data_IF_046432168150
#
_entry.id   IF_046432168150
#
_cell.length_a   1.000
_cell.length_b   1.000
_cell.length_c   1.000
_cell.angle_alpha   90.00
_cell.angle_beta   90.00
_cell.angle_gamma   90.00
#
_symmetry.space_group_name_H-M   'P 1'
#
loop_
_entity.id
_entity.type
_entity.pdbx_description
1 polymer ?
#
# COMPACT_ATOMS: atom_id res chain seq x y z
N UNK A 1 -39.90 -26.34 20.03
CA UNK A 1 -41.37 -25.65 20.72
C UNK A 1 -40.40 -25.21 22.55
N UNK A 2 -41.59 -24.50 22.68
CA UNK A 2 -41.37 -22.57 22.67
C UNK A 2 -41.37 -22.44 23.98
N UNK A 3 -41.17 -21.10 24.51
CA UNK A 3 -41.38 -20.07 25.56
C UNK A 3 -40.72 -18.66 25.64
N UNK A 4 -40.80 -18.14 24.93
CA UNK A 4 -41.99 -16.66 25.20
C UNK A 4 -41.74 -16.41 26.89
N UNK A 5 -41.69 -15.03 26.70
CA UNK A 5 -42.11 -13.77 27.69
C UNK A 5 -40.78 -12.96 28.14
N UNK A 6 -41.01 -11.45 27.66
CA UNK A 6 -42.20 -10.75 27.77
C UNK A 6 -41.41 -9.24 28.33
N UNK A 7 -42.15 -8.41 27.96
CA UNK A 7 -41.78 -7.16 27.93
C UNK A 7 -41.41 -6.22 29.03
N UNK A 8 -40.63 -5.02 29.14
CA UNK A 8 -41.23 -4.32 29.28
C UNK A 8 -40.79 -2.64 28.79
N UNK A 9 -41.48 -2.00 28.50
CA UNK A 9 -41.85 -0.44 27.90
C UNK A 9 -40.94 0.39 28.84
N UNK A 10 -39.56 0.73 28.55
CA UNK A 10 -39.22 2.27 29.15
C UNK A 10 -39.06 3.71 28.31
N UNK A 11 -40.16 4.96 28.73
CA UNK A 11 -40.45 6.03 28.24
C UNK A 11 -38.92 6.59 28.02
N UNK A 12 -39.37 7.54 27.34
CA UNK A 12 -38.14 8.86 27.75
C UNK A 12 -38.35 10.26 28.18
N UNK A 13 -37.02 10.05 28.79
CA UNK A 13 -37.13 11.52 29.72
C UNK A 13 -36.06 12.13 28.97
N UNK A 14 -36.25 13.67 28.57
CA UNK A 14 -36.63 14.74 29.53
C UNK A 14 -35.74 15.57 28.66
N UNK A 15 -35.76 16.65 28.21
CA UNK A 15 -35.18 17.61 27.54
C UNK A 15 -35.08 18.71 28.79
N UNK A 16 -33.65 19.44 28.82
CA UNK A 16 -33.77 20.56 29.35
C UNK A 16 -33.88 21.76 29.66
N UNK A 17 -34.70 23.03 30.73
CA UNK A 17 -35.94 23.80 29.81
C UNK A 17 -34.80 25.21 29.24
N UNK A 18 -35.46 26.09 28.77
CA UNK A 18 -35.00 27.32 28.00
C UNK A 18 -34.92 28.35 29.69
N UNK A 19 -34.72 29.47 29.57
CA UNK A 19 -34.82 30.11 30.70
C UNK A 19 -35.50 31.13 30.37
N UNK A 20 -36.81 31.81 30.52
CA UNK A 20 -37.27 32.29 30.23
C UNK A 20 -36.95 34.02 31.03
N UNK A 21 -37.71 35.08 30.16
CA UNK A 21 -37.23 36.54 30.67
C UNK A 21 -38.73 36.96 31.25
N UNK A 22 -38.20 37.19 32.17
CA UNK A 22 -39.76 37.35 33.30
C UNK A 22 -39.64 38.71 33.59
N UNK A 23 -40.23 40.23 32.85
CA UNK A 23 -40.26 41.23 33.21
C UNK A 23 -41.72 41.38 34.28
N UNK A 24 -41.24 42.56 35.15
CA UNK A 24 -42.15 42.94 36.20
C UNK A 24 -41.75 44.22 36.47
N UNK A 25 -42.82 45.46 36.59
CA UNK A 25 -42.79 47.03 36.48
C UNK A 25 -43.89 46.92 37.77
N UNK A 26 -43.82 47.90 38.39
CA UNK A 26 -44.53 48.86 39.30
C UNK A 26 -43.66 49.10 40.64
N UNK A 27 -43.38 50.39 41.04
CA UNK A 27 -44.50 51.55 41.12
C UNK A 27 -43.61 52.55 41.72
N UNK A 28 -44.39 53.73 41.55
CA UNK A 28 -43.72 54.58 42.51
C UNK A 28 -44.49 54.56 43.97
N UNK A 29 -44.10 55.98 44.63
CA UNK A 29 -44.62 57.63 44.78
C UNK A 29 -43.19 58.54 45.37
N UNK A 30 -43.51 59.29 44.48
CA UNK A 30 -43.84 61.11 44.92
C UNK A 30 -42.90 61.43 46.23
N UNK A 31 -42.40 62.56 45.81
CA UNK A 31 -42.10 63.75 45.88
C UNK A 31 -42.35 63.95 47.42
N UNK A 32 -41.31 65.10 48.68
CA UNK A 32 -41.83 66.47 47.63
C UNK A 32 -40.08 67.65 47.98
N UNK A 33 -40.48 68.87 47.12
CA UNK A 33 -39.23 69.58 46.92
C UNK A 33 -38.59 70.34 48.54
N UNK A 34 -37.48 70.37 48.29
CA UNK A 34 -36.78 71.90 48.99
C UNK A 34 -35.73 72.84 47.94
N UNK A 35 -35.80 74.18 48.40
CA UNK A 35 -35.32 74.91 47.51
C UNK A 35 -33.52 74.87 47.77
N UNK A 36 -33.20 75.41 46.66
CA UNK A 36 -31.91 77.04 46.62
C UNK A 36 -30.45 76.54 47.21
N UNK A 37 -29.86 76.23 46.42
CA UNK A 37 -28.39 76.35 46.62
C UNK A 37 -27.47 76.49 45.19
N UNK A 38 -27.73 77.75 44.70
CA UNK A 38 -26.90 78.18 43.58
C UNK A 38 -25.31 77.80 43.97
N UNK A 39 -24.90 77.43 43.37
CA UNK A 39 -23.69 76.39 43.32
C UNK A 39 -22.71 77.46 41.80
N UNK A 40 -21.62 77.74 41.84
CA UNK A 40 -20.93 78.67 41.24
C UNK A 40 -20.61 78.04 39.75
N UNK A 41 -21.19 78.19 38.72
CA UNK A 41 -20.52 77.57 37.43
C UNK A 41 -19.64 77.96 37.27
N UNK A 42 -18.45 77.04 37.21
CA UNK A 42 -17.51 76.13 36.89
C UNK A 42 -17.39 76.92 35.17
N UNK A 43 -16.03 77.30 34.60
CA UNK A 43 -15.83 77.45 33.22
C UNK A 43 -15.90 76.34 32.44
N UNK A 44 -15.90 75.54 32.22
CA UNK A 44 -15.70 74.39 30.98
C UNK A 44 -14.90 74.89 30.48
N UNK A 45 -13.42 74.06 30.60
CA UNK A 45 -11.66 74.51 30.24
C UNK A 45 -12.04 74.31 28.74
N UNK A 46 -12.80 74.78 27.59
CA UNK A 46 -12.08 75.02 26.29
C UNK A 46 -11.19 73.82 26.25
N UNK A 47 -10.96 73.07 25.96
CA UNK A 47 -9.92 71.92 25.51
C UNK A 47 -9.32 72.37 24.52
N UNK A 48 -7.69 72.61 24.47
CA UNK A 48 -6.76 73.35 23.56
C UNK A 48 -7.73 72.29 22.27
N UNK A 49 -7.95 73.42 21.05
CA UNK A 49 -7.58 72.51 20.60
C UNK A 49 -6.57 71.70 19.69
N UNK A 50 -6.61 70.45 19.28
CA UNK A 50 -5.33 69.61 19.03
C UNK A 50 -5.05 70.22 17.53
N UNK A 51 -3.58 70.01 18.15
CA UNK A 51 -2.48 70.51 16.33
C UNK A 51 -3.04 69.55 15.72
N UNK A 52 -3.55 70.06 14.70
CA UNK A 52 -3.70 69.30 13.36
C UNK A 52 -2.49 68.45 12.79
N UNK A 53 -1.11 68.76 13.22
CA UNK A 53 -0.23 67.94 13.16
C UNK A 53 -0.33 66.41 13.77
N UNK A 54 -0.79 66.95 14.83
CA UNK A 54 -1.13 65.56 16.10
C UNK A 54 -1.89 64.53 15.72
N UNK A 55 -2.67 65.27 14.88
CA UNK A 55 -4.21 63.95 14.28
C UNK A 55 -3.49 63.58 13.15
N UNK A 56 -2.90 64.20 12.11
CA UNK A 56 -2.31 64.00 10.97
C UNK A 56 -1.22 62.31 11.24
N UNK A 57 -0.38 62.89 12.15
CA UNK A 57 0.50 61.70 13.24
C UNK A 57 -0.07 60.51 13.00
N UNK A 58 -0.99 60.68 14.29
CA UNK A 58 -1.84 59.52 14.69
C UNK A 58 -2.85 58.82 13.47
N UNK A 59 -3.52 59.49 12.37
CA UNK A 59 -3.95 58.83 11.59
C UNK A 59 -2.90 58.00 10.90
N UNK A 60 -1.93 58.11 10.85
CA UNK A 60 -0.88 57.42 10.13
C UNK A 60 -0.62 56.51 10.69
N UNK A 61 -0.18 56.68 11.64
CA UNK A 61 0.06 55.66 13.07
C UNK A 61 -1.15 54.41 12.89
N UNK A 62 -2.52 54.53 13.11
CA UNK A 62 -3.12 54.11 12.88
C UNK A 62 -3.56 52.90 11.75
N UNK A 63 -3.47 53.95 10.56
CA UNK A 63 -3.19 53.08 8.99
C UNK A 63 -1.70 52.44 9.32
N UNK A 64 -0.95 52.72 9.35
CA UNK A 64 0.14 51.89 9.47
C UNK A 64 -0.52 50.58 10.46
N UNK A 65 -0.41 50.52 11.98
CA UNK A 65 -0.92 49.80 12.74
C UNK A 65 -1.79 48.82 12.01
N UNK A 66 -3.06 49.42 11.06
CA UNK A 66 -3.96 48.77 10.60
C UNK A 66 -3.05 47.57 9.59
N UNK A 67 -2.74 48.06 8.55
CA UNK A 67 -1.66 47.41 7.79
C UNK A 67 -0.83 46.29 8.39
N UNK A 68 -0.45 46.26 9.40
CA UNK A 68 0.37 45.59 9.87
C UNK A 68 -0.64 44.36 10.54
N UNK A 69 -1.41 44.74 11.01
CA UNK A 69 -2.81 43.79 11.65
C UNK A 69 -3.15 42.86 10.27
N UNK A 70 -3.12 43.75 9.02
CA UNK A 70 -3.71 43.03 8.03
C UNK A 70 -2.58 42.26 7.19
N UNK A 71 -1.74 42.72 7.45
CA UNK A 71 -0.16 41.37 7.35
C UNK A 71 -0.14 40.23 7.91
N UNK A 72 -0.48 40.93 9.42
CA UNK A 72 -0.15 39.41 10.52
C UNK A 72 -1.19 38.64 10.10
N UNK A 73 -2.66 39.03 9.67
CA UNK A 73 -3.93 37.87 9.42
C UNK A 73 -3.48 37.00 8.09
N UNK A 74 -2.81 37.99 7.54
CA UNK A 74 -3.03 37.06 6.02
C UNK A 74 -1.60 35.72 6.00
N UNK A 75 -0.23 36.49 6.59
CA UNK A 75 0.94 35.46 7.09
C UNK A 75 0.32 34.36 7.87
N UNK A 76 -0.68 34.09 9.54
CA UNK A 76 -1.25 33.40 9.82
C UNK A 76 -1.96 32.77 8.71
N UNK A 77 -3.19 33.19 8.29
CA UNK A 77 -3.91 32.64 7.07
C UNK A 77 -3.25 31.59 5.74
N UNK A 78 -2.17 32.27 5.20
CA UNK A 78 -0.83 31.34 4.51
C UNK A 78 -0.31 30.68 5.56
N UNK A 79 -0.04 30.72 6.36
CA UNK A 79 0.89 28.97 7.27
C UNK A 79 -0.33 28.52 7.69
N UNK A 80 -1.77 28.65 7.69
CA UNK A 80 -2.90 27.41 8.02
C UNK A 80 -2.91 26.88 6.93
N UNK A 81 -2.82 27.15 5.66
CA UNK A 81 -3.17 26.70 4.52
C UNK A 81 -2.11 25.91 3.93
N UNK A 82 -0.88 26.56 4.03
CA UNK A 82 0.76 25.84 3.78
C UNK A 82 0.60 24.53 4.81
N UNK A 83 0.24 24.60 6.13
CA UNK A 83 -0.07 23.38 6.73
C UNK A 83 -1.05 22.79 6.35
N UNK A 84 -2.16 23.25 6.41
CA UNK A 84 -2.99 22.26 5.62
C UNK A 84 -2.63 21.44 4.49
N UNK A 85 -1.95 21.87 3.74
CA UNK A 85 -1.39 20.92 2.23
C UNK A 85 -0.52 20.09 3.11
N UNK A 86 0.00 20.16 4.43
CA UNK A 86 1.37 19.60 4.92
C UNK A 86 1.06 18.59 6.37
N UNK A 87 -0.61 18.30 6.35
CA UNK A 87 -1.37 17.55 7.31
C UNK A 87 -1.23 16.01 6.92
N UNK A 88 -1.17 15.19 8.09
CA UNK A 88 -1.06 13.53 8.40
C UNK A 88 -1.82 12.85 6.88
N UNK A 89 -2.86 13.50 6.71
CA UNK A 89 -3.75 12.79 5.90
C UNK A 89 -3.27 13.52 4.33
N UNK A 90 -2.87 14.56 4.46
CA UNK A 90 -2.17 15.13 2.81
C UNK A 90 -0.82 14.52 2.23
N UNK A 91 -0.66 13.99 4.16
CA UNK A 91 1.16 13.57 3.06
C UNK A 91 1.06 12.03 3.01
N UNK A 92 -0.11 11.11 3.73
CA UNK A 92 -0.29 9.99 3.36
C UNK A 92 -1.33 10.07 1.76
N UNK A 93 -1.88 11.02 1.76
CA UNK A 93 -2.61 10.71 0.08
C UNK A 93 -1.69 11.36 -1.01
N UNK A 94 -0.73 11.98 -0.73
CA UNK A 94 0.36 12.14 -1.48
C UNK A 94 1.17 10.93 -2.06
N UNK A 95 1.83 10.13 -1.13
CA UNK A 95 2.42 9.12 -0.76
C UNK A 95 1.25 8.14 -1.91
N UNK A 96 0.21 7.91 -1.50
CA UNK A 96 -0.85 6.81 -2.38
C UNK A 96 -0.83 7.37 -3.59
N UNK A 97 -0.95 8.68 -3.48
CA UNK A 97 -1.25 9.02 -5.23
C UNK A 97 0.24 8.66 -6.13
N UNK A 98 0.88 8.71 -5.46
CA UNK A 98 2.46 8.24 -6.06
C UNK A 98 2.43 6.69 -6.27
N UNK A 99 1.99 5.57 -5.49
CA UNK A 99 1.71 4.47 -5.76
C UNK A 99 0.28 3.54 -6.64
N UNK A 100 -0.75 5.04 -7.01
CA UNK A 100 -1.84 4.93 -7.68
C UNK A 100 -1.90 5.06 -9.44
N UNK A 101 -0.29 5.85 -8.98
CA UNK A 101 -0.05 6.21 -10.55
C UNK A 101 0.96 5.72 -11.29
N UNK A 102 1.76 4.40 -10.09
CA UNK A 102 2.44 3.43 -10.62
C UNK A 102 4.02 4.57 -10.87
N UNK A 103 4.39 5.22 -10.10
CA UNK A 103 5.41 5.65 -9.54
C UNK A 103 6.05 5.09 -8.27
N UNK A 104 6.82 3.94 -8.34
CA UNK A 104 7.08 3.39 -7.35
C UNK A 104 8.11 3.75 -6.72
N UNK A 105 9.42 4.34 -7.52
CA UNK A 105 10.60 5.02 -7.67
C UNK A 105 10.48 6.26 -6.41
N UNK A 106 9.74 7.22 -6.87
CA UNK A 106 9.30 8.32 -6.28
C UNK A 106 8.82 7.69 -4.99
N UNK A 107 7.60 6.83 -4.68
CA UNK A 107 7.33 6.58 -3.66
C UNK A 107 8.05 6.06 -2.10
N UNK A 108 9.31 5.03 -3.01
CA UNK A 108 10.39 4.55 -2.27
C UNK A 108 11.33 5.93 -1.79
N UNK A 109 11.28 6.84 -2.49
CA UNK A 109 12.50 8.44 -2.14
C UNK A 109 11.52 9.03 -1.40
N UNK A 110 10.30 8.94 -1.10
CA UNK A 110 9.27 9.44 -0.15
C UNK A 110 8.88 8.63 1.23
N UNK A 111 9.20 7.46 1.29
CA UNK A 111 8.87 6.26 2.21
C UNK A 111 10.31 5.19 2.19
N UNK A 112 11.12 5.20 2.56
CA UNK A 112 11.93 4.00 2.60
C UNK A 112 11.57 2.88 2.97
N UNK A 113 11.40 1.67 2.13
CA UNK A 113 11.27 0.72 2.60
C UNK A 113 11.98 0.14 3.71
N UNK A 114 12.96 0.48 4.01
CA UNK A 114 14.07 -0.03 5.38
C UNK A 114 14.66 -1.78 4.71
N UNK A 115 14.20 -2.33 3.73
CA UNK A 115 14.40 -3.35 3.17
C UNK A 115 15.95 -3.56 2.29
N UNK A 116 17.08 -4.32 2.08
CA UNK A 116 17.99 -4.63 1.25
C UNK A 116 17.63 -4.05 -0.13
N UNK A 117 18.51 -4.04 -0.91
CA UNK A 117 17.87 -3.01 -2.68
C UNK A 117 18.08 -4.56 -3.29
N UNK A 118 18.54 -5.76 -3.00
CA UNK A 118 18.59 -6.80 -3.32
C UNK A 118 16.65 -7.31 -3.28
N UNK A 119 16.26 -6.76 -2.24
CA UNK A 119 14.67 -7.20 -2.45
C UNK A 119 14.10 -6.47 -2.90
N UNK A 120 14.09 -5.39 -3.45
CA UNK A 120 14.00 -4.09 -3.61
C UNK A 120 12.91 -3.90 -5.45
N UNK A 121 13.77 -5.14 -5.94
CA UNK A 121 13.97 -5.64 -7.54
C UNK A 121 12.42 -5.36 -8.13
N UNK A 122 11.04 -5.95 -7.42
CA UNK A 122 9.78 -5.31 -7.98
C UNK A 122 9.62 -4.21 -7.73
N UNK A 123 10.43 -3.57 -6.58
CA UNK A 123 9.52 -2.07 -6.30
C UNK A 123 10.09 -1.12 -7.54
N UNK A 124 10.02 -1.44 -8.72
CA UNK A 124 9.74 -0.33 -9.53
C UNK A 124 9.06 0.29 -10.51
N UNK A 125 8.92 1.68 -10.99
CA UNK A 125 7.89 2.03 -11.71
C UNK A 125 7.60 1.62 -13.03
N UNK A 126 8.36 0.63 -13.86
CA UNK A 126 8.26 -0.41 -14.77
C UNK A 126 7.67 -1.44 -13.79
N UNK A 127 7.64 -2.20 -13.44
CA UNK A 127 7.13 -3.13 -12.39
C UNK A 127 5.79 -2.63 -11.95
N UNK A 128 5.74 -1.51 -11.40
CA UNK A 128 4.15 -0.83 -11.04
C UNK A 128 2.96 -0.95 -11.98
N UNK A 129 3.94 -0.17 -13.50
CA UNK A 129 3.45 -0.39 -14.67
C UNK A 129 2.59 -1.32 -15.64
N UNK A 130 3.57 -2.29 -15.32
CA UNK A 130 2.88 -4.16 -15.46
C UNK A 130 2.37 -4.56 -14.95
N UNK A 131 1.38 -3.95 -13.88
CA UNK A 131 0.61 -4.42 -12.97
C UNK A 131 -1.07 -4.29 -13.83
N UNK A 132 -1.95 -5.38 -13.50
CA UNK A 132 -3.03 -5.16 -14.50
C UNK A 132 -3.62 -4.55 -13.65
N UNK A 133 -3.75 -4.28 -12.44
CA UNK A 133 -4.70 -3.06 -11.52
C UNK A 133 -3.54 -2.41 -10.65
N UNK A 134 -3.82 -1.33 -9.83
CA UNK A 134 -3.34 -0.39 -8.88
C UNK A 134 -4.42 -0.07 -8.25
N UNK A 135 -4.14 0.63 -6.40
CA UNK A 135 -4.71 0.80 -5.76
C UNK A 135 -5.28 2.15 -6.18
N UNK A 136 -6.61 2.49 -6.18
CA UNK A 136 -7.42 3.57 -5.95
C UNK A 136 -8.26 3.97 -4.70
N UNK A 137 -7.93 5.42 -4.64
CA UNK A 137 -8.01 5.91 -3.20
C UNK A 137 -9.39 6.45 -3.37
N UNK A 138 -10.26 6.16 -2.38
CA UNK A 138 -11.45 6.45 -1.83
C UNK A 138 -11.68 7.45 -0.87
N UNK A 139 -10.89 6.79 -0.25
CA UNK A 139 -10.74 8.24 0.81
C UNK A 139 -9.60 8.19 1.91
N UNK A 140 -8.79 9.14 2.73
CA UNK A 140 -7.90 9.13 3.33
C UNK A 140 -8.01 10.09 4.73
N UNK A 141 -8.43 9.44 5.88
CA UNK A 141 -8.83 10.54 6.92
C UNK A 141 -7.72 10.37 8.32
N UNK A 142 -7.75 10.97 9.01
CA UNK A 142 -7.03 10.63 10.55
C UNK A 142 -7.66 9.73 11.11
N UNK A 143 -7.46 8.97 11.94
CA UNK A 143 -7.82 8.07 12.49
C UNK A 143 -8.36 8.62 14.14
N UNK A 144 -9.93 8.64 14.45
CA UNK A 144 -10.26 9.28 15.27
C UNK A 144 -10.92 8.45 16.55
N UNK A 145 -10.07 7.40 16.55
CA UNK A 145 -9.58 6.70 18.07
C UNK A 145 -8.06 7.43 18.51
N UNK A 146 -8.87 8.45 19.54
CA UNK A 146 -7.80 9.25 20.35
C UNK A 146 -6.94 8.19 21.16
N UNK A 147 -7.16 6.59 21.17
CA UNK A 147 -5.94 6.09 21.88
C UNK A 147 -4.47 5.69 21.10
N UNK A 148 -5.08 5.83 19.62
CA UNK A 148 -4.21 5.65 18.75
C UNK A 148 -2.77 6.64 18.85
N UNK A 149 -3.59 8.15 18.44
CA UNK A 149 -2.86 9.75 17.85
C UNK A 149 -2.58 9.94 19.74
N UNK A 150 -0.81 9.59 19.79
CA UNK A 150 -0.12 10.16 21.10
C UNK A 150 0.55 11.02 20.74
N UNK A 151 1.34 11.95 21.45
CA UNK A 151 2.56 12.99 21.08
C UNK A 151 2.62 13.29 19.64
N UNK A 152 3.48 12.97 19.13
CA UNK A 152 3.96 12.91 17.99
C UNK A 152 3.70 12.38 16.62
N UNK A 153 2.47 11.23 17.43
CA UNK A 153 2.11 10.18 16.48
C UNK A 153 1.16 10.43 16.20
N UNK A 154 0.25 10.07 14.90
CA UNK A 154 -0.33 10.14 14.00
C UNK A 154 -0.94 9.02 13.76
N UNK A 155 -2.43 8.49 13.08
CA UNK A 155 -2.51 7.29 12.71
C UNK A 155 -3.83 8.07 11.71
N UNK A 156 -3.44 7.39 10.00
CA UNK A 156 -4.55 7.88 9.23
C UNK A 156 -5.28 6.66 8.57
N UNK A 157 -6.16 6.71 8.55
CA UNK A 157 -6.75 4.94 7.74
C UNK A 157 -6.83 5.89 6.38
N UNK A 158 -6.53 5.04 5.27
CA UNK A 158 -7.18 4.66 4.27
C UNK A 158 -7.63 3.87 3.62
N UNK A 159 -8.75 4.07 2.83
CA UNK A 159 -10.20 3.20 1.94
C UNK A 159 -9.41 3.59 1.36
N UNK A 160 -9.01 2.22 0.76
CA UNK A 160 -8.61 2.32 -0.89
C UNK A 160 -9.34 0.74 -1.37
N UNK A 161 -9.51 0.89 -2.72
CA UNK A 161 -9.67 -0.11 -3.45
C UNK A 161 -8.67 -0.84 -4.29
N UNK A 162 -8.89 -2.06 -4.62
CA UNK A 162 -8.08 -2.70 -5.71
C UNK A 162 -8.70 -4.00 -6.64
N UNK A 163 -8.69 -4.09 -7.72
CA UNK A 163 -9.43 -4.75 -8.70
C UNK A 163 -11.04 -4.90 -8.11
N UNK A 164 -11.49 -3.67 -8.12
CA UNK A 164 -12.83 -3.38 -7.50
C UNK A 164 -13.07 -4.06 -6.14
N UNK A 165 -12.22 -4.53 -5.27
CA UNK A 165 -12.44 -4.98 -3.80
C UNK A 165 -11.96 -4.10 -2.83
N UNK A 166 -12.72 -3.59 -1.98
CA UNK A 166 -12.33 -2.25 -0.74
C UNK A 166 -11.38 -3.07 0.20
N UNK A 167 -10.95 -2.18 1.05
CA UNK A 167 -9.81 -2.28 1.87
C UNK A 167 -9.70 -0.79 2.89
N UNK A 168 -9.15 -0.97 3.96
CA UNK A 168 -8.36 -0.04 4.56
C UNK A 168 -7.25 -0.42 5.07
N UNK A 169 -6.09 0.48 5.15
CA UNK A 169 -4.64 0.45 5.80
C UNK A 169 -4.19 1.85 6.88
N UNK A 170 -3.98 1.69 7.81
CA UNK A 170 -3.94 2.33 8.26
C UNK A 170 -2.27 2.56 8.44
N UNK A 171 -1.96 3.95 8.62
CA UNK A 171 -0.65 4.67 8.33
C UNK A 171 -0.05 5.30 9.44
N UNK A 172 0.47 4.79 10.14
CA UNK A 172 1.63 5.75 11.25
C UNK A 172 2.30 6.82 11.03
N UNK A 173 2.45 7.81 10.93
CA UNK A 173 3.21 9.34 10.72
C UNK A 173 3.63 9.97 11.93
N UNK A 174 4.82 10.02 12.39
CA UNK A 174 5.63 10.64 13.21
C UNK A 174 5.99 12.24 12.87
N UNK A 175 5.50 13.02 13.95
CA UNK A 175 6.39 14.72 13.55
C UNK A 175 7.65 15.10 13.89
N UNK A 176 8.37 15.40 12.39
CA UNK A 176 9.46 15.29 12.29
C UNK A 176 9.51 16.88 12.96
N UNK A 177 11.27 17.67 12.63
CA UNK A 177 11.07 18.85 13.40
C UNK A 177 10.56 19.69 11.80
N UNK A 178 10.01 20.47 12.62
CA UNK A 178 8.86 22.07 11.59
C UNK A 178 10.27 22.37 11.16
N UNK A 179 9.98 22.02 9.46
CA UNK A 179 10.79 23.13 8.71
C UNK A 179 10.64 24.79 8.67
N UNK A 180 11.22 25.06 8.87
CA UNK A 180 11.63 26.51 9.19
C UNK A 180 10.80 27.16 10.32
N UNK A 181 11.06 26.07 11.04
CA UNK A 181 10.15 26.27 12.82
C UNK A 181 8.84 26.18 12.77
N UNK A 182 8.14 26.35 11.79
CA UNK A 182 6.85 26.74 11.46
C UNK A 182 5.98 26.29 10.67
N UNK A 183 6.55 25.36 9.57
CA UNK A 183 5.67 24.28 8.50
C UNK A 183 6.14 22.92 9.11
N UNK A 184 4.55 22.13 9.44
CA UNK A 184 4.51 21.01 10.19
C UNK A 184 5.34 20.03 8.86
N UNK A 185 6.05 18.86 9.28
CA UNK A 185 6.67 18.09 8.77
C UNK A 185 6.13 16.47 8.93
N UNK A 186 5.11 16.31 8.55
CA UNK A 186 4.96 15.08 8.98
C UNK A 186 5.59 13.23 7.47
N UNK A 187 6.42 12.51 8.65
CA UNK A 187 6.84 11.09 7.65
C UNK A 187 6.18 10.09 8.11
N UNK A 188 5.78 9.31 7.30
CA UNK A 188 4.95 7.85 7.25
C UNK A 188 6.26 7.35 7.92
N UNK A 189 6.07 6.37 8.46
CA UNK A 189 7.15 5.67 9.32
C UNK A 189 7.48 4.19 8.60
N UNK A 190 6.43 3.45 8.29
CA UNK A 190 6.17 2.50 7.45
C UNK A 190 5.89 2.61 5.74
N UNK A 191 7.14 1.97 4.63
CA UNK A 191 6.18 2.08 3.60
C UNK A 191 5.26 0.74 3.44
N UNK A 192 4.23 1.07 2.30
CA UNK A 192 3.10 0.33 2.54
C UNK A 192 3.57 -0.85 1.09
N UNK A 193 4.25 -2.10 1.46
CA UNK A 193 4.69 -2.74 0.89
C UNK A 193 4.11 -4.16 1.27
N UNK A 194 3.97 -5.21 0.58
CA UNK A 194 3.84 -6.67 0.77
C UNK A 194 4.73 -7.65 0.29
N UNK A 195 5.13 -8.48 1.00
CA UNK A 195 5.71 -9.67 0.76
C UNK A 195 5.35 -10.92 0.70
N UNK A 196 4.87 -11.24 -0.43
CA UNK A 196 4.74 -12.59 -1.02
C UNK A 196 5.05 -13.75 -1.06
N UNK A 197 5.48 -14.72 -0.50
CA UNK A 197 5.56 -16.12 -0.36
C UNK A 197 5.36 -16.76 -1.66
N UNK A 198 6.46 -17.45 -2.53
CA UNK A 198 6.48 -18.14 -3.78
C UNK A 198 7.27 -19.40 -3.61
N UNK A 199 5.69 -20.48 -3.77
CA UNK A 199 6.16 -21.86 -3.66
C UNK A 199 6.51 -22.35 -5.50
N UNK A 200 7.66 -22.51 -5.47
CA UNK A 200 8.49 -22.82 -6.91
C UNK A 200 9.16 -23.45 -6.97
N UNK A 201 9.13 -25.25 -6.94
CA UNK A 201 9.67 -26.36 -7.04
C UNK A 201 10.53 -26.25 -8.06
N UNK A 202 11.34 -26.33 -8.33
CA UNK A 202 12.06 -26.21 -9.78
C UNK A 202 12.47 -25.41 -10.43
N UNK A 203 11.84 -23.59 -9.72
CA UNK A 203 11.71 -22.76 -10.65
C UNK A 203 13.19 -22.11 -10.20
N UNK A 204 14.24 -21.87 -10.62
CA UNK A 204 15.60 -21.22 -9.91
C UNK A 204 14.96 -19.74 -9.49
N UNK A 205 14.43 -18.85 -10.61
CA UNK A 205 13.79 -17.35 -10.43
C UNK A 205 12.34 -16.88 -11.19
N UNK A 206 11.97 -15.34 -10.76
CA UNK A 206 10.77 -15.12 -11.15
C UNK A 206 10.70 -14.13 -11.83
N UNK A 207 9.65 -13.46 -12.71
CA UNK A 207 9.64 -11.67 -13.24
C UNK A 207 8.23 -11.31 -13.31
N UNK A 208 8.43 -10.45 -13.09
CA UNK A 208 7.38 -9.28 -13.45
C UNK A 208 7.67 -8.13 -14.02
N UNK A 209 6.67 -8.93 -15.68
CA UNK A 209 7.59 -7.64 -16.91
C UNK A 209 9.02 -8.30 -16.37
N UNK A 210 9.95 -7.16 -16.90
CA UNK A 210 10.93 -7.74 -17.62
C UNK A 210 12.29 -7.85 -16.29
N UNK A 211 11.24 -7.34 -14.68
CA UNK A 211 12.29 -7.56 -13.55
C UNK A 211 12.10 -8.91 -13.12
N UNK A 212 13.68 -9.55 -12.80
CA UNK A 212 13.66 -10.78 -12.42
C UNK A 212 14.37 -11.27 -11.46
N UNK A 213 13.90 -11.64 -9.83
CA UNK A 213 14.21 -12.11 -9.03
C UNK A 213 15.20 -13.52 -8.87
N UNK A 214 16.07 -13.82 -8.93
CA UNK A 214 16.20 -15.01 -8.49
C UNK A 214 16.16 -15.70 -7.18
N UNK A 215 15.20 -16.76 -7.17
CA UNK A 215 14.82 -17.66 -5.34
C UNK A 215 15.85 -17.95 -5.00
N UNK A 216 15.82 -17.60 -3.67
CA UNK A 216 17.51 -18.63 -2.75
C UNK A 216 16.42 -19.71 -1.88
N UNK A 217 16.99 -20.66 -1.65
CA UNK A 217 16.79 -21.72 -1.30
C UNK A 217 16.09 -21.68 0.35
N UNK A 218 16.63 -20.75 1.06
CA UNK A 218 16.11 -20.05 1.97
C UNK A 218 15.25 -18.76 2.25
N UNK A 219 14.91 -18.03 0.88
CA UNK A 219 14.12 -17.23 0.60
C UNK A 219 13.44 -16.90 -0.48
N UNK A 220 11.88 -17.86 -0.95
CA UNK A 220 11.49 -16.95 -1.92
C UNK A 220 10.45 -16.68 -1.36
N UNK A 221 10.48 -15.09 -1.52
CA UNK A 221 9.56 -14.10 -1.41
C UNK A 221 10.35 -12.87 -2.44
N UNK A 222 8.67 -12.39 -2.82
CA UNK A 222 8.82 -11.44 -3.48
C UNK A 222 8.37 -10.04 -2.58
N UNK A 223 9.17 -8.72 -3.08
CA UNK A 223 8.52 -7.73 -2.20
C UNK A 223 8.12 -7.05 -3.02
N UNK A 224 6.41 -6.35 -2.99
CA UNK A 224 6.12 -5.87 -4.36
C UNK A 224 5.06 -4.47 -3.59
N UNK A 225 5.01 -3.57 -3.88
CA UNK A 225 3.59 -2.56 -3.86
C UNK A 225 2.45 -3.12 -4.51
N UNK A 226 1.28 -2.57 -3.54
CA UNK A 226 -0.10 -2.96 -3.94
C UNK A 226 -0.54 -2.54 -5.18
N UNK A 227 -0.83 -3.93 -5.76
CA UNK A 227 -0.94 -4.24 -7.15
C UNK A 227 -1.49 -5.36 -7.78
N UNK A 228 -2.11 -5.41 -8.79
CA UNK A 228 -2.51 -7.12 -9.09
C UNK A 228 -1.53 -7.25 -10.22
N UNK A 229 -0.87 -8.42 -9.85
CA UNK A 229 0.85 -8.72 -10.80
C UNK A 229 0.52 -9.95 -11.53
N UNK A 230 1.45 -10.41 -12.37
CA UNK A 230 1.19 -11.75 -13.31
C UNK A 230 3.04 -12.06 -13.05
N UNK A 231 2.70 -12.75 -12.22
CA UNK A 231 4.05 -13.54 -11.98
C UNK A 231 4.43 -14.69 -12.40
N UNK A 232 5.34 -14.27 -13.34
CA UNK A 232 5.98 -15.88 -14.72
C UNK A 232 7.21 -16.53 -13.63
N UNK A 233 7.35 -17.62 -14.06
CA UNK A 233 8.72 -18.58 -14.21
C UNK A 233 9.63 -17.69 -14.93
N UNK A 234 11.14 -17.90 -14.48
CA UNK A 234 12.21 -16.91 -15.02
C UNK A 234 13.06 -17.76 -15.09
N UNK A 235 14.13 -18.09 -15.91
CA UNK A 235 15.77 -18.93 -16.48
C UNK A 235 15.69 -20.39 -16.39
N UNK A 236 13.88 -20.79 -16.36
CA UNK A 236 13.54 -22.54 -15.90
C UNK A 236 14.49 -22.78 -17.14
N UNK A 237 14.97 -22.79 -18.71
CA UNK A 237 16.03 -23.19 -19.62
C UNK A 237 14.73 -23.93 -20.66
N UNK A 238 15.17 -24.19 -21.39
CA UNK A 238 14.37 -25.18 -22.53
C UNK A 238 13.55 -26.61 -22.26
N UNK A 239 13.59 -27.14 -21.13
CA UNK A 239 13.09 -28.00 -20.56
C UNK A 239 12.09 -28.29 -19.56
N UNK A 240 12.02 -26.74 -18.80
CA UNK A 240 10.97 -26.68 -17.78
C UNK A 240 9.61 -25.70 -17.84
N UNK A 241 8.64 -25.73 -17.96
CA UNK A 241 7.83 -24.51 -18.31
C UNK A 241 6.74 -24.44 -17.06
N UNK A 242 6.03 -23.40 -16.73
CA UNK A 242 5.08 -23.14 -15.87
C UNK A 242 4.23 -22.00 -15.93
N UNK A 243 3.00 -22.15 -15.87
CA UNK A 243 2.33 -20.89 -16.55
C UNK A 243 2.09 -20.07 -15.41
N UNK A 244 2.17 -18.73 -15.92
CA UNK A 244 1.92 -17.24 -15.21
C UNK A 244 1.34 -17.31 -13.90
N UNK A 245 1.28 -17.20 -13.02
CA UNK A 245 0.44 -16.67 -11.43
C UNK A 245 0.18 -15.53 -11.89
N UNK A 246 -1.48 -14.81 -11.45
CA UNK A 246 -2.10 -13.79 -11.01
C UNK A 246 -1.89 -13.60 -9.29
N UNK A 247 -1.40 -12.52 -8.92
CA UNK A 247 -1.41 -12.72 -7.35
C UNK A 247 -1.90 -10.78 -7.45
N UNK A 248 -3.00 -10.93 -6.60
CA UNK A 248 -3.61 -9.42 -5.85
C UNK A 248 -2.66 -9.57 -4.27
N UNK A 249 -2.01 -8.22 -4.81
CA UNK A 249 -0.94 -8.07 -3.60
C UNK A 249 -1.94 -6.59 -2.53
N UNK A 250 -2.83 -6.69 -1.48
CA UNK A 250 -3.68 -6.03 -1.24
C UNK A 250 -3.43 -6.21 0.49
N UNK A 251 -3.51 -5.08 1.60
CA UNK A 251 -3.37 -5.76 2.78
C UNK A 251 -4.10 -6.49 3.43
N UNK A 252 -5.40 -7.25 3.22
CA UNK A 252 -6.15 -7.95 4.28
C UNK A 252 -6.87 -9.07 3.51
N UNK A 253 -6.47 -9.25 2.60
CA UNK A 253 -7.55 -10.43 1.46
C UNK A 253 -6.76 -11.37 0.76
N UNK A 254 -5.79 -10.95 0.28
CA UNK A 254 -4.94 -11.57 -0.85
C UNK A 254 -3.83 -13.09 -0.47
N UNK A 255 -4.46 -13.83 -0.56
CA UNK A 255 -2.97 -14.97 -0.51
C UNK A 255 -2.06 -14.52 -1.14
N UNK A 256 -0.94 -14.13 0.38
CA UNK A 256 0.29 -13.80 0.29
C UNK A 256 1.62 -15.20 -0.29
N UNK A 257 0.38 -16.02 -0.72
CA UNK A 257 1.92 -17.18 -1.28
C UNK A 257 1.07 -17.32 -2.79
N UNK A 258 2.07 -17.13 -4.35
CA UNK A 258 1.68 -18.19 -5.23
C UNK A 258 2.71 -19.62 -5.01
N UNK A 259 2.05 -19.91 -5.67
CA UNK A 259 2.77 -22.00 -5.94
C UNK A 259 2.52 -21.72 -7.67
N UNK A 260 3.74 -22.24 -8.35
CA UNK A 260 3.76 -22.50 -9.63
C UNK A 260 3.71 -24.16 -9.80
N UNK A 261 2.79 -24.69 -10.56
CA UNK A 261 3.21 -26.28 -11.23
C UNK A 261 3.72 -26.07 -12.43
N UNK A 262 5.33 -26.80 -12.20
CA UNK A 262 6.07 -27.12 -12.67
C UNK A 262 5.66 -28.02 -13.75
N UNK A 263 5.91 -28.06 -14.86
CA UNK A 263 6.02 -29.31 -16.11
C UNK A 263 6.89 -29.28 -16.95
N UNK A 264 7.33 -30.13 -17.48
CA UNK A 264 8.55 -30.66 -18.44
C UNK A 264 7.75 -30.35 -19.97
N UNK A 265 8.71 -29.84 -20.77
CA UNK A 265 8.12 -29.12 -21.70
C UNK A 265 8.27 -29.78 -22.98
N UNK A 266 7.96 -29.58 -24.04
CA UNK A 266 7.86 -30.43 -25.25
C UNK A 266 9.29 -30.56 -25.12
N UNK A 267 10.10 -29.40 -25.44
CA UNK A 267 11.62 -29.90 -26.22
C UNK A 267 12.28 -31.05 -25.53
N UNK A 268 11.76 -31.34 -23.93
CA UNK A 268 12.68 -32.26 -23.34
C UNK A 268 11.86 -33.50 -23.53
N UNK A 269 10.54 -33.92 -23.54
CA UNK A 269 9.50 -34.87 -24.08
C UNK A 269 10.39 -34.91 -25.34
N UNK A 270 10.98 -34.37 -26.40
CA UNK A 270 11.36 -34.46 -27.97
C UNK A 270 12.25 -35.44 -27.47
N UNK A 271 13.38 -34.18 -26.94
CA UNK A 271 15.10 -35.15 -26.13
C UNK A 271 15.01 -36.27 -25.55
N UNK A 272 14.01 -36.78 -24.96
CA UNK A 272 14.07 -37.41 -23.84
C UNK A 272 13.87 -38.83 -25.02
N UNK A 273 12.38 -38.50 -25.74
CA UNK A 273 12.05 -40.10 -26.61
C UNK A 273 13.22 -40.15 -27.64
N UNK A 274 13.89 -38.92 -28.32
CA UNK A 274 15.41 -39.23 -29.35
C UNK A 274 15.92 -39.86 -28.66
N UNK A 275 16.37 -39.85 -27.50
CA UNK A 275 17.23 -40.62 -26.63
C UNK A 275 17.06 -41.93 -26.47
N UNK A 276 15.80 -42.35 -26.10
CA UNK A 276 15.10 -43.62 -25.59
C UNK A 276 15.32 -44.38 -27.26
N UNK A 277 15.15 -43.12 -28.43
CA UNK A 277 14.88 -44.24 -30.06
C UNK A 277 16.34 -44.49 -30.27
N UNK A 278 17.45 -43.36 -30.05
CA UNK A 278 18.78 -43.97 -30.13
C UNK A 278 19.35 -45.15 -29.16
N UNK A 279 18.87 -45.04 -27.81
CA UNK A 279 19.19 -46.33 -26.77
C UNK A 279 18.87 -47.76 -27.23
N UNK A 280 17.35 -47.82 -27.59
CA UNK A 280 16.64 -48.72 -28.45
C UNK A 280 17.19 -49.27 -29.72
N UNK A 281 17.72 -48.33 -30.43
CA UNK A 281 18.87 -48.90 -31.72
C UNK A 281 20.18 -49.21 -31.61
N UNK A 282 20.65 -48.81 -30.44
CA UNK A 282 21.64 -48.89 -30.07
C UNK A 282 21.92 -50.43 -29.61
N UNK A 283 20.74 -50.66 -28.81
CA UNK A 283 21.11 -52.18 -28.24
C UNK A 283 20.47 -53.37 -29.23
N UNK A 284 19.57 -52.74 -30.31
CA UNK A 284 18.96 -53.99 -31.30
C UNK A 284 20.11 -54.44 -32.28
N UNK A 285 21.29 -53.73 -31.90
CA UNK A 285 22.65 -54.21 -33.14
C UNK A 285 23.49 -55.26 -32.71
N UNK A 286 23.46 -56.05 -33.55
CA UNK A 286 24.28 -57.44 -33.73
C UNK A 286 25.53 -57.03 -33.46
N UNK A 287 26.40 -56.48 -34.29
CA UNK A 287 27.39 -56.12 -34.00
C UNK A 287 27.95 -55.87 -33.09
N UNK A 288 27.08 -55.13 -31.86
CA UNK A 288 27.36 -54.77 -30.51
C UNK A 288 26.63 -55.71 -29.49
N UNK A 289 26.44 -56.99 -29.56
CA UNK A 289 25.84 -57.87 -28.75
C UNK A 289 26.56 -58.02 -27.27
N UNK A 290 28.01 -58.45 -28.14
CA UNK A 290 28.73 -58.30 -26.87
C UNK A 290 29.50 -57.58 -26.08
N UNK A 291 29.62 -56.16 -26.61
CA UNK A 291 29.83 -54.98 -25.83
C UNK A 291 28.66 -54.17 -25.52
N UNK A 292 27.51 -54.16 -25.77
CA UNK A 292 26.45 -53.60 -24.76
C UNK A 292 26.57 -53.24 -23.32
N UNK A 293 26.12 -52.20 -23.14
CA UNK A 293 26.18 -51.59 -21.72
C UNK A 293 25.05 -52.59 -20.89
N UNK A 294 24.82 -51.95 -19.73
CA UNK A 294 24.28 -52.68 -18.60
C UNK A 294 22.55 -52.19 -18.52
N UNK A 295 23.16 -51.16 -19.17
CA UNK A 295 21.49 -50.04 -19.69
C UNK A 295 20.61 -50.89 -21.11
N UNK A 296 21.36 -52.10 -21.38
CA UNK A 296 20.54 -52.90 -22.13
C UNK A 296 19.76 -54.02 -21.58
N UNK A 297 18.84 -54.60 -22.24
CA UNK A 297 18.01 -55.62 -21.83
C UNK A 297 19.26 -56.83 -21.64
N UNK A 298 19.29 -57.19 -20.56
CA UNK A 298 19.89 -58.94 -20.51
C UNK A 298 19.65 -59.77 -21.70
N UNK A 299 18.87 -59.87 -22.24
CA UNK A 299 18.69 -61.17 -23.39
C UNK A 299 19.63 -60.72 -24.50
N UNK A 300 19.70 -59.44 -24.63
CA UNK A 300 20.43 -58.59 -26.31
C UNK A 300 21.75 -58.58 -25.94
N UNK A 301 22.22 -58.36 -24.86
CA UNK A 301 23.79 -58.36 -24.46
C UNK A 301 24.37 -59.75 -24.77
N UNK A 302 23.31 -60.90 -25.15
CA UNK A 302 24.10 -62.02 -24.85
C UNK A 302 25.10 -62.23 -26.53
N UNK A 303 26.48 -62.68 -26.36
CA UNK A 303 27.40 -62.86 -27.48
C UNK A 303 27.34 -64.11 -28.41
N UNK A 304 26.15 -64.99 -28.21
CA UNK A 304 25.77 -66.04 -29.09
C UNK A 304 24.40 -65.65 -30.07
N UNK A 305 24.40 -64.09 -29.60
CA UNK A 305 22.63 -63.38 -30.33
C UNK A 305 23.37 -63.51 -31.88
N UNK A 306 23.39 -64.29 -32.68
CA UNK A 306 22.93 -64.07 -34.43
C UNK A 306 22.38 -63.32 -35.46
N UNK A 307 20.91 -63.28 -34.79
CA UNK A 307 19.78 -62.17 -35.69
C UNK A 307 19.32 -61.34 -34.30
N UNK A 308 18.95 -60.58 -34.71
CA UNK A 308 18.15 -59.22 -33.35
C UNK A 308 17.27 -58.45 -34.60
N UNK A 309 16.70 -57.54 -34.41
CA UNK A 309 15.93 -56.96 -35.35
C UNK A 309 15.01 -56.18 -34.30
N UNK A 310 14.99 -54.76 -34.71
CA UNK A 310 14.23 -53.77 -33.37
C UNK A 310 12.88 -53.74 -34.32
N UNK A 311 11.93 -54.15 -33.77
CA UNK A 311 10.44 -54.26 -34.82
C UNK A 311 9.61 -53.07 -34.27
N UNK A 312 9.61 -52.36 -33.22
CA UNK A 312 8.76 -51.18 -33.02
C UNK A 312 10.00 -50.39 -32.60
N UNK A 313 9.99 -49.10 -32.17
CA UNK A 313 10.46 -48.10 -31.07
C UNK A 313 9.86 -46.95 -30.52
N UNK A 314 10.25 -46.75 -29.15
CA UNK A 314 9.10 -45.74 -28.59
C UNK A 314 8.35 -44.16 -29.47
N UNK A 315 7.25 -44.39 -29.54
CA UNK A 315 6.69 -43.18 -30.11
C UNK A 315 6.34 -42.16 -29.30
N UNK A 316 5.94 -42.44 -27.19
CA UNK A 316 5.73 -41.17 -26.63
C UNK A 316 6.71 -41.82 -25.39
N UNK A 317 6.92 -40.59 -24.78
CA UNK A 317 7.33 -40.26 -23.84
C UNK A 317 6.60 -39.89 -22.39
N UNK A 318 6.55 -40.47 -21.11
CA UNK A 318 5.08 -40.23 -20.11
C UNK A 318 6.30 -40.36 -19.31
N UNK A 319 6.00 -38.74 -18.62
CA UNK A 319 6.70 -38.90 -17.09
C UNK A 319 5.80 -39.65 -15.87
N UNK A 320 6.99 -40.12 -15.21
CA UNK A 320 6.95 -41.12 -13.99
C UNK A 320 6.09 -40.29 -12.94
N UNK A 321 4.79 -40.30 -12.54
CA UNK A 321 4.11 -39.63 -11.35
C UNK A 321 5.09 -39.96 -10.04
N UNK A 322 5.62 -41.00 -9.96
CA UNK A 322 6.18 -41.08 -8.68
C UNK A 322 7.32 -40.80 -8.43
N UNK A 323 8.08 -40.62 -9.55
CA UNK A 323 9.49 -40.50 -9.20
C UNK A 323 9.82 -39.41 -10.14
N UNK A 324 9.89 -37.92 -9.54
CA UNK A 324 9.91 -36.76 -11.04
C UNK A 324 11.40 -36.74 -11.52
N UNK A 325 11.73 -36.21 -12.95
CA UNK A 325 13.03 -36.48 -13.78
C UNK A 325 12.85 -38.40 -14.13
N UNK A 326 12.49 -39.33 -13.85
CA UNK A 326 11.90 -40.52 -14.44
C UNK A 326 10.99 -40.28 -15.79
N UNK A 327 11.30 -41.06 -16.92
CA UNK A 327 10.04 -40.83 -17.90
C UNK A 327 10.43 -42.46 -18.67
N UNK A 328 8.77 -42.95 -18.89
CA UNK A 328 8.62 -43.85 -19.17
C UNK A 328 8.53 -43.69 -21.07
N UNK A 329 9.34 -44.61 -21.59
CA UNK A 329 9.16 -44.77 -23.23
C UNK A 329 8.43 -45.95 -23.87
N UNK A 330 7.53 -45.38 -24.25
CA UNK A 330 5.88 -46.34 -24.74
C UNK A 330 5.74 -46.31 -26.38
#
# INVERSE_FOLDING_TARGET
>A
APQAGGGAQGRPVGQPPLPQSGGGAQGHPSAPPHPGGMSPLVPAQAGKPADPAARKRLRRVIVALCALVVVVIAGVVALAVLNGQRSPEARTRQYLQLLADGKAEAATAMVDPGIANEERVFMTDAVMQAASARIEITEVKESQESSKNKGDVRYVTATLSLDGQRFTHDFALTQGKKDFGVLDNWQITEAFMLKVEVKAKGIPAVSIGDATKTLAKDDNSITVYPGVYTVSAANTGEYVTAPPVTVSAADDFSSRTITFEASYSDALKTAALDAAVAKVKSCGSVENAGNLDDACPYPVRSKTLTVLSVKEVPTQIIGDKTTPGNFIAE
#
